data_IF_734188454166
#
_entry.id   IF_734188454166
#
_cell.length_a   1.000
_cell.length_b   1.000
_cell.length_c   1.000
_cell.angle_alpha   90.00
_cell.angle_beta   90.00
_cell.angle_gamma   90.00
#
_symmetry.space_group_name_H-M   'P 1'
#
loop_
_entity.id
_entity.type
_entity.pdbx_description
1 polymer ?
#
# COMPACT_ATOMS: atom_id res chain seq x y z
N UNK A 1 -21.69 -2.47 -26.67
CA UNK A 1 -21.25 -0.94 -25.80
C UNK A 1 -21.15 -1.12 -24.24
N UNK A 2 -21.72 -2.24 -23.53
CA UNK A 2 -21.63 -2.25 -21.86
C UNK A 2 -20.60 -3.46 -21.51
N UNK A 3 -19.85 -4.24 -22.10
CA UNK A 3 -19.08 -5.20 -21.94
C UNK A 3 -17.88 -4.21 -21.94
N UNK A 4 -17.75 -3.38 -22.48
CA UNK A 4 -16.15 -3.03 -23.05
C UNK A 4 -15.89 -1.62 -21.76
N UNK A 5 -16.87 -0.96 -21.35
CA UNK A 5 -16.97 0.19 -20.22
C UNK A 5 -16.65 -0.94 -18.87
N UNK A 6 -17.73 -2.14 -18.64
CA UNK A 6 -17.04 -3.18 -17.61
C UNK A 6 -15.80 -3.37 -17.84
N UNK A 7 -14.98 -3.95 -18.74
CA UNK A 7 -14.26 -4.31 -18.71
C UNK A 7 -12.67 -3.21 -18.46
N UNK A 8 -12.94 -2.01 -18.71
CA UNK A 8 -12.00 -0.96 -18.78
C UNK A 8 -12.26 -0.50 -17.37
N UNK A 9 -13.34 -0.67 -16.78
CA UNK A 9 -13.43 -0.03 -15.07
C UNK A 9 -13.19 -1.37 -14.33
N UNK A 10 -12.99 -2.30 -14.65
CA UNK A 10 -12.39 -3.43 -13.72
C UNK A 10 -10.56 -3.50 -14.38
N UNK A 11 -9.99 -2.91 -15.12
CA UNK A 11 -8.90 -2.80 -15.55
C UNK A 11 -8.22 -1.33 -14.51
N UNK A 12 -9.61 -0.24 -14.66
CA UNK A 12 -8.80 0.91 -13.72
C UNK A 12 -9.10 0.61 -12.58
N UNK A 13 -10.12 -0.10 -12.22
CA UNK A 13 -10.13 -0.78 -10.43
C UNK A 13 -8.82 -1.34 -10.27
N UNK A 14 -8.30 -2.10 -11.33
CA UNK A 14 -7.04 -3.33 -11.00
C UNK A 14 -5.81 -1.77 -10.94
N UNK A 15 -5.70 -0.87 -11.36
CA UNK A 15 -4.50 0.39 -11.90
C UNK A 15 -5.32 1.22 -10.66
N UNK A 16 -5.71 1.22 -10.21
CA UNK A 16 -6.50 2.29 -8.80
C UNK A 16 -5.73 1.93 -7.27
N UNK A 17 -4.05 2.73 -7.84
CA UNK A 17 -3.26 2.08 -6.41
C UNK A 17 -4.17 3.21 -5.44
N UNK A 18 -4.24 2.17 -4.17
CA UNK A 18 -4.61 3.48 -2.75
C UNK A 18 -3.92 3.53 -2.24
N UNK A 19 -3.35 4.82 -1.57
CA UNK A 19 -2.17 5.04 -0.95
C UNK A 19 -2.20 4.21 0.63
N UNK A 20 -3.52 4.16 1.23
CA UNK A 20 -3.57 3.52 2.71
C UNK A 20 -3.17 2.08 2.32
N UNK A 21 -3.72 1.07 0.83
CA UNK A 21 -3.01 0.34 0.63
C UNK A 21 -1.86 -0.13 0.38
N UNK A 22 -0.69 0.82 -0.45
CA UNK A 22 0.56 1.15 0.01
C UNK A 22 1.40 1.46 1.20
N UNK A 23 0.87 2.59 2.04
CA UNK A 23 1.31 2.54 3.41
C UNK A 23 1.29 1.28 4.34
N UNK A 24 -0.29 0.62 4.50
CA UNK A 24 -0.21 -0.41 5.13
C UNK A 24 0.75 -1.44 4.90
N UNK A 25 0.96 -1.38 3.74
CA UNK A 25 1.86 -2.41 3.14
C UNK A 25 3.01 -2.31 2.99
N UNK A 26 3.99 -0.83 2.96
CA UNK A 26 5.26 -0.79 3.80
C UNK A 26 5.77 -1.07 4.73
N UNK A 27 4.45 -0.36 5.85
CA UNK A 27 4.30 -0.77 7.42
C UNK A 27 4.35 -2.05 7.25
N UNK A 28 3.79 -2.65 7.50
CA UNK A 28 3.92 -4.66 7.50
C UNK A 28 4.91 -5.46 6.74
N UNK A 29 5.71 -4.78 5.67
CA UNK A 29 7.13 -5.37 5.31
C UNK A 29 8.35 -4.67 6.06
N UNK A 30 8.22 -3.37 6.29
CA UNK A 30 8.78 -3.08 7.61
C UNK A 30 9.05 -3.88 8.92
N UNK A 31 7.70 -4.10 9.79
CA UNK A 31 7.47 -4.59 10.65
C UNK A 31 8.34 -5.88 10.57
N UNK A 32 7.99 -6.40 9.36
CA UNK A 32 8.17 -8.17 9.43
C UNK A 32 9.77 -8.19 8.52
N UNK A 33 10.13 -7.35 7.98
CA UNK A 33 11.81 -7.32 8.49
C UNK A 33 12.85 -7.19 9.70
N UNK A 34 12.10 -6.29 10.18
CA UNK A 34 12.24 -6.31 11.85
C UNK A 34 12.34 -7.33 13.13
N UNK A 35 11.05 -7.56 12.52
CA UNK A 35 10.54 -8.76 13.01
C UNK A 35 9.30 -9.84 12.81
N UNK A 36 9.94 -10.63 12.19
CA UNK A 36 9.38 -12.07 11.19
C UNK A 36 7.93 -12.20 12.07
N UNK A 37 7.87 -12.55 13.08
CA UNK A 37 6.87 -13.52 13.63
C UNK A 37 5.78 -12.04 14.47
N UNK A 38 4.79 -12.47 13.82
CA UNK A 38 4.34 -11.08 14.24
C UNK A 38 3.60 -10.46 14.01
N UNK A 39 4.40 -10.09 12.43
CA UNK A 39 4.22 -8.70 12.23
C UNK A 39 2.82 -8.11 12.09
N UNK A 40 2.04 -9.33 11.30
CA UNK A 40 0.38 -9.12 10.52
C UNK A 40 -0.23 -8.82 11.98
N UNK A 41 -0.22 -9.54 12.90
CA UNK A 41 -0.89 -9.42 14.24
C UNK A 41 -0.62 -7.80 14.77
N UNK A 42 0.54 -7.63 15.15
CA UNK A 42 1.07 -6.11 15.38
C UNK A 42 0.36 -5.24 14.66
N UNK A 43 0.60 -5.35 13.29
CA UNK A 43 0.00 -4.22 12.09
C UNK A 43 -1.52 -4.20 12.34
N UNK A 44 -2.24 -5.54 12.46
CA UNK A 44 -3.44 -5.32 12.58
C UNK A 44 -4.14 -4.75 13.97
N UNK A 45 -3.66 -4.82 14.58
CA UNK A 45 -3.99 -4.18 16.35
C UNK A 45 -3.49 -3.06 16.13
N UNK A 46 -2.47 -2.14 15.68
CA UNK A 46 -2.08 -1.25 15.61
C UNK A 46 -3.61 -0.22 15.05
N UNK A 47 -4.24 -1.07 13.58
CA UNK A 47 -5.15 -0.31 12.64
C UNK A 47 -6.54 -0.88 13.33
N UNK A 48 -6.27 -1.67 14.25
CA UNK A 48 -7.96 -2.24 14.57
C UNK A 48 -8.86 -2.40 13.60
N UNK A 49 -8.10 -3.56 12.60
CA UNK A 49 -8.43 -4.24 11.27
C UNK A 49 -8.29 -5.36 11.40
N UNK A 50 -9.02 -6.25 10.14
CA UNK A 50 -8.58 -7.71 10.57
C UNK A 50 -7.65 -8.52 9.53
N UNK A 51 -7.01 -9.28 9.88
CA UNK A 51 -6.21 -9.62 9.38
C UNK A 51 -6.07 -10.17 8.05
N UNK A 52 -7.13 -10.72 7.34
CA UNK A 52 -8.09 -10.43 6.07
C UNK A 52 -7.70 -9.14 5.28
N UNK A 53 -7.97 -8.10 5.96
CA UNK A 53 -8.14 -7.14 5.52
C UNK A 53 -6.56 -6.88 4.87
N UNK A 54 -6.06 -7.10 5.99
CA UNK A 54 -4.00 -6.87 5.52
C UNK A 54 -3.76 -7.82 3.75
N UNK A 55 -4.17 -8.93 4.04
CA UNK A 55 -3.99 -9.87 3.30
C UNK A 55 -4.25 -9.31 1.77
N UNK A 56 -5.49 -8.84 1.70
CA UNK A 56 -5.87 -8.58 0.51
C UNK A 56 -5.85 -7.24 0.18
N UNK A 57 -5.12 -6.06 0.58
CA UNK A 57 -4.30 -4.59 0.69
C UNK A 57 -2.93 -5.35 -0.34
N UNK A 58 -2.45 -6.27 0.84
CA UNK A 58 -1.02 -6.43 0.32
C UNK A 58 -1.77 -7.26 -1.35
N UNK A 59 -2.09 -8.64 -1.68
CA UNK A 59 -2.38 -8.92 -2.94
C UNK A 59 -3.01 -7.78 -3.96
N UNK A 60 -3.10 -6.51 -3.24
CA UNK A 60 -3.55 -5.79 -4.09
C UNK A 60 -2.17 -4.71 -4.29
N UNK A 61 -1.21 -4.33 -3.88
CA UNK A 61 -0.24 -3.80 -4.34
C UNK A 61 0.11 -5.17 -5.21
N UNK A 62 0.85 -6.19 -4.50
CA UNK A 62 1.50 -7.34 -5.18
C UNK A 62 0.80 -7.34 -6.85
N UNK A 63 -0.49 -7.48 -7.38
CA UNK A 63 -1.35 -6.94 -8.31
C UNK A 63 -0.94 -6.10 -9.42
N UNK A 64 -0.58 -4.90 -8.40
CA UNK A 64 -0.16 -3.16 -8.98
C UNK A 64 0.92 -3.30 -9.39
N UNK A 65 2.07 -4.48 -8.69
CA UNK A 65 3.54 -4.26 -8.97
C UNK A 65 3.57 -5.23 -9.86
N UNK A 66 3.16 -6.41 -10.06
CA UNK A 66 3.38 -7.27 -10.80
C UNK A 66 4.54 -8.33 -10.23
N UNK A 67 4.52 -8.03 -8.80
CA UNK A 67 5.40 -9.08 -7.72
C UNK A 67 5.44 -9.22 -6.84
N UNK A 68 5.69 -10.58 -6.62
CA UNK A 68 5.41 -11.42 -4.91
C UNK A 68 5.98 -11.03 -3.94
N UNK A 69 5.25 -9.72 -2.87
CA UNK A 69 6.02 -9.10 -1.46
C UNK A 69 6.62 -10.24 -0.30
N UNK A 70 6.26 -10.90 0.13
CA UNK A 70 6.01 -12.10 0.56
C UNK A 70 5.77 -13.93 0.08
N UNK A 71 6.68 -14.69 0.77
CA UNK A 71 7.16 -15.90 0.31
C UNK A 71 6.57 -17.29 1.35
N UNK A 72 6.80 -18.08 1.46
CA UNK A 72 7.11 -19.31 2.29
C UNK A 72 5.56 -19.33 2.68
N UNK A 73 5.13 -20.37 3.91
CA UNK A 73 4.27 -20.86 4.87
C UNK A 73 3.75 -19.55 5.04
N UNK A 74 2.15 -19.27 5.08
CA UNK A 74 1.31 -18.64 5.65
C UNK A 74 2.26 -16.97 4.94
N UNK A 75 2.60 -17.01 3.89
CA UNK A 75 3.04 -15.75 3.55
C UNK A 75 3.87 -14.75 4.86
N UNK A 76 4.72 -14.79 5.44
CA UNK A 76 5.27 -14.47 6.64
C UNK A 76 6.01 -13.27 6.45
N UNK A 77 7.36 -14.31 5.36
CA UNK A 77 8.83 -14.10 5.30
C UNK A 77 8.61 -13.13 3.76
N UNK A 78 9.30 -12.09 3.80
CA UNK A 78 9.30 -10.67 2.88
C UNK A 78 10.29 -11.68 2.27
N UNK A 79 10.01 -11.34 0.56
CA UNK A 79 10.64 -11.24 -0.85
C UNK A 79 11.92 -10.49 -0.63
N UNK A 80 12.76 -10.21 -2.04
CA UNK A 80 13.70 -9.21 -2.35
C UNK A 80 13.20 -8.31 -2.57
N UNK A 81 11.64 -8.24 -3.19
CA UNK A 81 10.94 -7.12 -3.69
C UNK A 81 10.00 -6.50 -2.46
N UNK A 82 10.07 -7.25 -1.28
CA UNK A 82 9.52 -7.31 -0.05
C UNK A 82 10.25 -6.08 0.74
N UNK A 83 11.50 -6.84 0.86
CA UNK A 83 12.37 -6.00 1.81
C UNK A 83 12.91 -4.60 0.79
N UNK A 84 12.87 -4.52 -0.14
CA UNK A 84 13.06 -3.09 -1.04
C UNK A 84 11.91 -2.44 -0.59
N UNK A 85 10.59 -2.68 -0.84
CA UNK A 85 9.77 -1.83 -0.82
C UNK A 85 9.00 -1.23 0.99
N UNK A 86 9.93 -2.42 2.18
CA UNK A 86 9.89 -2.03 3.63
C UNK A 86 10.63 -0.92 3.47
N UNK A 87 12.18 -1.11 2.74
CA UNK A 87 13.31 0.07 2.75
C UNK A 87 12.80 1.52 2.54
N UNK A 88 12.06 1.41 1.16
CA UNK A 88 12.30 3.02 -0.02
C UNK A 88 10.86 3.62 0.58
N UNK A 89 9.60 2.12 1.09
CA UNK A 89 8.43 2.95 0.73
C UNK A 89 7.88 3.53 1.84
N UNK A 90 8.29 3.59 2.69
CA UNK A 90 8.27 4.88 3.88
C UNK A 90 8.62 6.03 3.19
N UNK A 91 9.84 6.45 3.08
CA UNK A 91 10.16 7.56 2.64
C UNK A 91 9.42 7.68 1.00
N UNK A 92 8.83 6.94 -0.07
CA UNK A 92 8.34 8.00 -0.84
C UNK A 92 6.64 8.05 -0.59
N UNK A 93 5.99 7.18 0.83
CA UNK A 93 4.95 7.95 1.43
C UNK A 93 4.77 9.52 1.78
N UNK A 94 6.20 9.59 2.80
CA UNK A 94 6.26 10.88 3.35
C UNK A 94 6.60 11.74 2.15
N UNK A 95 7.48 11.89 1.25
CA UNK A 95 7.47 12.29 -0.53
C UNK A 95 5.92 12.63 -0.95
N UNK A 96 5.41 11.78 -0.95
CA UNK A 96 3.76 12.03 -1.43
C UNK A 96 2.75 12.50 -0.53
N UNK A 97 2.59 12.74 0.90
CA UNK A 97 2.57 13.47 1.82
C UNK A 97 2.56 15.16 1.83
N UNK A 98 4.27 15.41 1.98
CA UNK A 98 4.33 16.40 1.85
C UNK A 98 4.26 17.24 0.68
N UNK A 99 3.95 16.23 -0.66
CA UNK A 99 3.22 16.83 -1.98
C UNK A 99 2.01 17.18 -1.67
N UNK A 100 1.11 16.08 -1.52
CA UNK A 100 -0.27 16.50 -0.69
C UNK A 100 -0.39 17.98 -0.06
N UNK A 101 0.51 18.59 0.93
CA UNK A 101 0.59 19.85 1.77
C UNK A 101 0.88 20.86 0.65
N UNK A 102 2.03 20.73 -0.22
CA UNK A 102 2.19 21.58 -0.85
C UNK A 102 0.81 21.82 -2.01
N UNK A 103 -0.22 21.06 -2.26
CA UNK A 103 -0.92 21.68 -3.17
C UNK A 103 -1.88 21.94 -2.29
N UNK A 104 -2.52 21.52 -1.01
CA UNK A 104 -3.63 22.10 -0.34
C UNK A 104 -2.63 23.75 -0.08
N UNK A 105 -1.77 23.97 0.55
CA UNK A 105 -1.49 25.40 0.44
C UNK A 105 -1.64 26.16 -0.87
N UNK A 106 -1.36 25.71 -1.97
CA UNK A 106 -1.26 26.22 -3.34
C UNK A 106 -3.03 26.87 -3.49
N UNK A 107 -3.49 25.44 -3.27
CA UNK A 107 -5.28 25.70 -3.36
C UNK A 107 -5.54 27.41 -2.30
N UNK A 108 -5.13 26.93 -1.09
CA UNK A 108 -5.61 27.79 0.10
C UNK A 108 -5.60 29.41 -0.17
N UNK A 109 -4.22 29.50 -1.02
CA UNK A 109 -3.63 30.85 -0.85
C UNK A 109 -4.80 31.66 -2.71
N UNK A 110 -4.94 30.27 -3.93
CA UNK A 110 -6.28 31.29 -4.18
C UNK A 110 -7.73 31.53 -4.09
N UNK A 111 -7.86 31.43 -2.83
CA UNK A 111 -9.25 31.67 -2.52
C UNK A 111 -9.09 33.12 -1.72
N UNK A 112 -8.27 33.76 -1.27
CA UNK A 112 -7.85 35.52 -1.09
C UNK A 112 -8.21 36.14 -1.89
N UNK A 113 -8.23 36.06 -3.07
CA UNK A 113 -7.95 37.14 -3.98
C UNK A 113 -9.63 37.09 -4.34
#
# INVERSE_FOLDING_TARGET
>A
MTEQIKKDQVEADRASMRLKDLQLTAELLSEAVAQENGARERVAERHGIQKSVITDRVRRMERFFGVDLFTGPQRKSPTEAGRLMAKYGPRLIEEIEHFAEILRDASARREVH
#
